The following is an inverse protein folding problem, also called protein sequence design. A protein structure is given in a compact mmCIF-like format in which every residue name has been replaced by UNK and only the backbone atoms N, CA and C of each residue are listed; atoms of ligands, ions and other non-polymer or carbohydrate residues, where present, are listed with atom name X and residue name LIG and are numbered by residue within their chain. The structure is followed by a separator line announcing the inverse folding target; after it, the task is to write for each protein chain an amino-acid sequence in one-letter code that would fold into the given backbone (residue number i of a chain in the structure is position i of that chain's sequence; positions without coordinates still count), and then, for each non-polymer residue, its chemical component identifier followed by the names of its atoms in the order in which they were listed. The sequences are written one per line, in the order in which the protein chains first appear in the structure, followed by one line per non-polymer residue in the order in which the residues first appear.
data_IF_125155504642
#
_entry.id   IF_125155504642
#
_cell.length_a   1.000
_cell.length_b   1.000
_cell.length_c   1.000
_cell.angle_alpha   90.00
_cell.angle_beta   90.00
_cell.angle_gamma   90.00
#
_symmetry.space_group_name_H-M   'P 1'
#
loop_
_entity.id
_entity.type
_entity.pdbx_description
1 polymer ?
#
# COMPACT_ATOMS: atom_id res chain seq x y z
N UNK A 1 -11.86 -56.76 17.94
CA UNK A 1 -10.61 -55.99 17.73
C UNK A 1 -10.27 -55.51 15.95
N UNK A 2 -10.35 -56.37 15.13
CA UNK A 2 -9.84 -55.99 13.72
C UNK A 2 -11.02 -54.31 12.85
N UNK A 3 -12.06 -54.72 13.35
CA UNK A 3 -13.30 -53.75 12.76
C UNK A 3 -12.67 -52.48 13.55
N UNK A 4 -13.03 -52.57 15.04
CA UNK A 4 -12.88 -51.17 15.94
C UNK A 4 -11.46 -50.80 15.58
N UNK A 5 -10.65 -51.34 15.34
CA UNK A 5 -8.79 -50.48 15.00
C UNK A 5 -8.70 -49.70 13.95
N UNK A 6 -9.63 -50.68 12.77
CA UNK A 6 -10.34 -50.04 11.22
C UNK A 6 -10.39 -48.51 11.35
N UNK A 7 -11.94 -48.71 12.07
CA UNK A 7 -13.09 -47.51 12.64
C UNK A 7 -11.96 -46.36 13.09
N UNK A 8 -11.39 -46.70 14.13
CA UNK A 8 -10.42 -45.73 15.15
C UNK A 8 -9.60 -45.29 13.92
N UNK A 9 -8.85 -45.92 13.50
CA UNK A 9 -8.15 -45.49 12.29
C UNK A 9 -8.14 -44.63 11.20
N UNK A 10 -9.39 -44.81 10.56
CA UNK A 10 -10.55 -44.17 9.32
C UNK A 10 -10.64 -43.13 10.27
N UNK A 11 -11.26 -43.07 11.79
CA UNK A 11 -11.64 -41.06 11.98
C UNK A 11 -10.16 -40.46 12.55
N UNK A 12 -9.22 -40.77 12.96
CA UNK A 12 -7.79 -40.36 13.09
C UNK A 12 -7.42 -39.73 11.76
N UNK A 13 -7.36 -40.65 10.13
CA UNK A 13 -7.04 -40.22 9.28
C UNK A 13 -7.83 -38.97 8.36
N UNK A 14 -9.76 -38.60 8.99
CA UNK A 14 -10.42 -38.37 8.77
C UNK A 14 -10.49 -36.93 9.04
N UNK A 15 -9.53 -36.67 10.50
CA UNK A 15 -9.65 -35.59 11.69
C UNK A 15 -7.96 -34.85 11.13
N UNK A 16 -7.33 -35.71 10.94
CA UNK A 16 -5.84 -35.40 9.86
C UNK A 16 -5.85 -34.22 8.98
N UNK A 17 -7.08 -34.90 8.09
CA UNK A 17 -7.51 -34.42 6.45
C UNK A 17 -8.18 -33.07 7.09
N UNK A 18 -8.72 -33.03 7.89
CA UNK A 18 -9.74 -31.75 8.44
C UNK A 18 -9.01 -30.85 8.83
N UNK A 19 -7.83 -31.50 9.34
CA UNK A 19 -6.88 -30.20 10.17
C UNK A 19 -5.52 -29.67 9.35
N UNK A 20 -5.65 -30.80 7.84
CA UNK A 20 -5.03 -30.16 6.85
C UNK A 20 -5.45 -28.68 5.83
N UNK A 21 -7.01 -28.95 5.62
CA UNK A 21 -7.43 -28.00 5.17
C UNK A 21 -7.77 -26.38 6.12
N UNK A 22 -7.88 -26.93 7.27
CA UNK A 22 -7.59 -25.00 7.68
C UNK A 22 -6.38 -24.09 7.63
N UNK A 23 -5.50 -25.22 7.02
CA UNK A 23 -4.25 -23.82 6.56
C UNK A 23 -4.23 -23.54 5.10
N UNK A 24 -5.39 -22.72 4.71
CA UNK A 24 -5.85 -21.61 3.88
C UNK A 24 -5.15 -20.52 4.03
N UNK A 25 -3.77 -20.44 3.63
CA UNK A 25 -2.97 -19.35 3.27
C UNK A 25 -4.01 -18.57 2.55
N UNK A 26 -4.90 -17.66 3.16
CA UNK A 26 -5.54 -16.47 2.44
C UNK A 26 -3.95 -16.16 2.19
N UNK A 27 -3.81 -15.73 0.71
CA UNK A 27 -3.18 -15.00 -0.22
C UNK A 27 -3.34 -13.73 0.01
N UNK A 28 -2.62 -12.81 0.62
CA UNK A 28 -2.84 -11.48 0.92
C UNK A 28 -2.59 -10.35 -0.11
N UNK A 29 -4.02 -10.38 -0.48
CA UNK A 29 -3.99 -8.83 -1.64
C UNK A 29 -2.66 -8.19 -2.08
N UNK A 30 -2.68 -7.88 -3.19
CA UNK A 30 -1.30 -6.76 -3.08
C UNK A 30 -2.19 -5.29 -2.43
N UNK A 31 -3.07 -4.85 -2.00
CA UNK A 31 -3.67 -3.73 -1.18
C UNK A 31 -3.27 -4.27 -0.03
N UNK A 32 -3.58 -5.41 0.52
CA UNK A 32 -3.49 -5.41 2.19
C UNK A 32 -1.53 -5.45 2.67
N UNK A 33 -0.81 -6.13 1.03
CA UNK A 33 0.41 -5.74 1.32
C UNK A 33 1.02 -4.29 1.12
N UNK A 34 0.36 -3.30 0.44
CA UNK A 34 0.66 -2.40 0.45
C UNK A 34 0.26 -1.05 1.47
N UNK A 35 -0.80 -1.20 2.26
CA UNK A 35 -1.39 -0.63 2.99
C UNK A 35 -0.24 -0.97 3.99
N UNK A 36 -0.18 -2.05 4.55
CA UNK A 36 1.08 -2.98 5.62
C UNK A 36 2.43 -2.12 5.58
N UNK A 37 3.06 -2.27 4.12
CA UNK A 37 4.27 -1.60 3.79
C UNK A 37 4.33 -0.05 4.19
N UNK A 38 3.27 0.58 3.64
CA UNK A 38 3.01 2.16 4.00
C UNK A 38 3.20 1.94 5.47
N UNK A 39 2.14 1.57 6.33
CA UNK A 39 2.15 1.39 7.82
C UNK A 39 3.43 1.16 8.24
N UNK A 40 4.30 0.44 8.02
CA UNK A 40 5.31 -0.06 8.68
C UNK A 40 6.21 0.89 8.61
N UNK A 41 6.70 1.72 7.52
CA UNK A 41 7.45 2.61 7.07
C UNK A 41 7.10 3.81 7.75
N UNK A 42 6.32 4.66 7.55
CA UNK A 42 5.37 5.39 8.13
C UNK A 42 4.39 5.87 9.46
N UNK A 43 4.07 4.51 9.69
CA UNK A 43 3.32 4.57 11.05
C UNK A 43 1.96 5.42 11.02
N UNK A 44 1.61 5.45 10.05
CA UNK A 44 0.41 6.39 9.22
C UNK A 44 -0.49 4.88 8.50
N UNK A 45 -1.60 4.48 9.35
CA UNK A 45 -2.16 3.82 8.81
C UNK A 45 -3.26 4.22 7.66
N UNK A 46 -3.28 3.88 6.03
CA UNK A 46 -4.02 4.61 5.64
C UNK A 46 -5.30 3.94 5.62
N UNK A 47 -6.44 5.20 5.52
CA UNK A 47 -8.02 4.38 6.06
C UNK A 47 -8.78 3.29 4.86
N UNK A 48 -9.01 2.02 5.83
CA UNK A 48 -9.69 0.85 4.86
C UNK A 48 -10.82 0.92 4.17
N UNK A 49 -11.18 2.28 4.14
CA UNK A 49 -12.35 2.79 3.22
C UNK A 49 -12.05 3.46 2.32
N UNK A 50 -10.76 3.69 1.63
CA UNK A 50 -10.33 3.79 0.35
C UNK A 50 -10.25 2.82 -0.11
N UNK A 51 -10.20 2.94 -1.60
CA UNK A 51 -10.04 1.82 -2.10
C UNK A 51 -8.82 1.83 -3.44
N UNK A 52 -7.62 0.66 -3.71
CA UNK A 52 -6.52 0.91 -4.02
C UNK A 52 -6.87 0.88 -5.88
N UNK A 53 -6.70 1.74 -6.56
CA UNK A 53 -6.75 2.48 -7.81
C UNK A 53 -5.70 2.05 -8.80
N UNK A 54 -4.44 2.32 -8.23
CA UNK A 54 -3.11 1.82 -8.77
C UNK A 54 -2.19 1.60 -8.00
N UNK A 55 -0.85 0.34 -8.28
CA UNK A 55 -0.07 -0.24 -7.32
C UNK A 55 0.70 -0.19 -8.69
N UNK A 56 2.22 0.61 -8.70
CA UNK A 56 3.53 -0.08 -8.99
C UNK A 56 4.13 -0.80 -7.56
N UNK A 57 4.99 -1.89 -7.70
CA UNK A 57 5.68 -2.58 -6.48
C UNK A 57 6.59 -3.30 -7.17
N UNK A 58 7.96 -2.98 -6.70
CA UNK A 58 9.19 -4.16 -7.26
C UNK A 58 8.58 -5.64 -7.10
N UNK A 59 7.92 -5.52 -5.64
CA UNK A 59 7.48 -7.38 -5.30
C UNK A 59 7.02 -7.85 -6.74
N UNK A 60 6.23 -7.23 -7.38
CA UNK A 60 5.26 -7.57 -8.42
C UNK A 60 6.80 -8.27 -9.57
N UNK A 61 7.96 -8.13 -9.85
CA UNK A 61 8.90 -8.00 -10.87
C UNK A 61 9.40 -9.25 -10.42
N UNK A 62 9.66 -9.57 -8.66
CA UNK A 62 9.85 -10.90 -8.46
C UNK A 62 11.24 -10.88 -7.46
N UNK A 63 10.98 -11.63 -6.33
CA UNK A 63 12.04 -11.66 -5.03
C UNK A 63 13.35 -11.12 -5.65
N UNK A 64 13.71 -9.63 -5.01
CA UNK A 64 14.74 -9.01 -5.07
C UNK A 64 14.93 -8.89 -3.08
N UNK A 65 15.72 -9.23 -2.56
CA UNK A 65 16.05 -8.83 -1.10
C UNK A 65 16.25 -7.34 -1.10
N UNK A 66 15.79 -6.38 -1.45
CA UNK A 66 15.96 -4.63 -1.08
C UNK A 66 15.21 -3.73 -0.39
N UNK A 67 14.49 -2.74 0.26
CA UNK A 67 13.29 -2.29 -0.06
C UNK A 67 13.39 -1.53 -1.22
N UNK A 68 12.06 -2.59 -1.72
CA UNK A 68 11.62 -2.43 -2.63
C UNK A 68 10.23 -1.35 -3.09
N UNK A 69 10.74 -0.53 -3.53
CA UNK A 69 9.96 0.97 -4.57
C UNK A 69 8.23 0.53 -4.65
N UNK A 70 7.64 1.35 -3.69
CA UNK A 70 6.42 1.02 -3.94
C UNK A 70 5.52 2.63 -4.42
N UNK A 71 4.84 2.80 -5.44
CA UNK A 71 4.11 3.94 -5.98
C UNK A 71 2.67 2.97 -5.93
N UNK A 72 1.75 3.45 -5.01
CA UNK A 72 0.37 3.25 -4.49
C UNK A 72 -0.84 4.49 -4.54
N UNK A 73 -1.75 4.21 -5.05
CA UNK A 73 -2.81 5.26 -5.54
C UNK A 73 -4.32 4.69 -4.95
N UNK A 74 -4.44 5.61 -3.66
CA UNK A 74 -5.97 5.14 -3.12
C UNK A 74 -7.06 6.34 -3.48
N UNK A 75 -8.10 5.84 -3.96
CA UNK A 75 -9.51 6.73 -3.89
C UNK A 75 -10.39 6.67 -2.45
N UNK A 76 -10.68 7.80 -2.01
CA UNK A 76 -11.78 7.81 -1.26
C UNK A 76 -12.78 8.37 -1.64
N UNK A 77 -14.50 7.54 -1.17
CA UNK A 77 -15.11 8.03 -1.19
C UNK A 77 -15.59 9.68 -0.80
N UNK A 78 -15.04 10.04 0.01
CA UNK A 78 -15.49 11.37 0.37
C UNK A 78 -14.01 11.62 0.85
N UNK A 79 -13.96 13.33 1.01
CA UNK A 79 -12.37 13.71 1.65
C UNK A 79 -12.24 13.30 2.99
N UNK A 80 -10.89 12.44 3.66
CA UNK A 80 -11.12 12.37 4.61
C UNK A 80 -10.82 13.21 5.57
N UNK A 81 -10.78 14.27 6.12
CA UNK A 81 -10.30 15.58 6.60
C UNK A 81 -9.87 15.00 8.02
N UNK A 82 -11.02 14.58 8.84
CA UNK A 82 -10.10 13.99 10.06
C UNK A 82 -9.00 13.29 10.09
N UNK A 83 -8.96 12.33 9.35
CA UNK A 83 -7.44 11.73 8.80
C UNK A 83 -6.32 11.88 8.47
N UNK A 84 -6.69 13.18 7.45
CA UNK A 84 -5.56 14.48 7.15
C UNK A 84 -5.20 14.98 8.13
N UNK A 85 -6.20 15.65 9.56
CA UNK A 85 -5.90 16.47 10.29
C UNK A 85 -5.20 15.60 11.35
N UNK A 86 -5.54 14.10 11.99
CA UNK A 86 -4.60 13.65 12.90
C UNK A 86 -3.29 12.96 12.47
N UNK A 87 -3.03 13.23 11.28
CA UNK A 87 -1.45 13.10 10.46
C UNK A 87 -0.67 14.00 10.41
N UNK A 88 -1.46 15.10 10.58
CA UNK A 88 -0.47 16.61 10.59
C UNK A 88 -0.10 16.65 9.18
N UNK A 89 -1.14 16.45 8.03
CA UNK A 89 -1.08 16.64 6.54
C UNK A 89 -0.98 18.34 6.51
N UNK A 90 0.27 18.98 5.91
CA UNK A 90 -0.03 20.21 5.53
C UNK A 90 -0.35 20.31 4.40
N UNK A 91 -0.87 21.89 4.58
CA UNK A 91 -1.41 22.42 2.93
C UNK A 91 -0.32 23.14 2.82
N UNK A 92 -0.14 23.22 1.13
CA UNK A 92 0.80 23.55 0.89
C UNK A 92 0.88 25.55 0.26
N UNK A 93 0.65 26.12 1.35
CA UNK A 93 0.46 28.07 1.30
C UNK A 93 1.75 28.17 1.01
N UNK A 94 3.21 27.68 1.36
CA UNK A 94 4.09 28.37 1.38
C UNK A 94 5.57 27.22 1.87
N UNK A 95 5.52 26.32 1.82
CA UNK A 95 6.44 24.94 2.48
C UNK A 95 6.37 23.90 1.35
N UNK A 96 5.91 23.68 -0.24
CA UNK A 96 5.70 22.70 -1.15
C UNK A 96 6.91 22.09 -1.35
N UNK A 97 7.47 23.55 -1.97
CA UNK A 97 8.74 23.23 -2.82
C UNK A 97 9.58 22.19 -2.94
N UNK A 98 10.27 22.33 -1.49
CA UNK A 98 11.08 20.74 -1.05
C UNK A 98 10.56 20.01 -0.81
N UNK A 99 9.53 20.01 -0.57
CA UNK A 99 8.80 18.35 -0.57
C UNK A 99 8.57 18.22 -2.20
N UNK A 100 7.86 19.05 -2.66
CA UNK A 100 7.62 18.70 -4.17
C UNK A 100 9.39 18.45 -5.12
N UNK A 101 10.37 18.70 -5.00
CA UNK A 101 11.28 18.84 -5.55
C UNK A 101 11.85 17.32 -4.57
N UNK A 102 11.88 17.11 -3.57
CA UNK A 102 12.20 15.64 -3.07
C UNK A 102 11.27 14.62 -3.79
N UNK A 103 10.12 14.57 -3.65
CA UNK A 103 8.78 13.57 -4.19
C UNK A 103 9.36 13.35 -5.82
N UNK A 104 9.46 14.44 -6.47
CA UNK A 104 9.68 14.41 -7.90
C UNK A 104 11.44 13.69 -8.68
N UNK A 105 12.23 14.30 -7.09
CA UNK A 105 13.31 12.84 -7.36
C UNK A 105 13.32 11.57 -7.52
N UNK A 106 12.66 11.20 -6.46
CA UNK A 106 12.35 9.64 -6.30
C UNK A 106 11.76 9.22 -7.83
N UNK A 107 10.81 9.64 -8.09
CA UNK A 107 9.81 9.36 -9.19
C UNK A 107 10.88 9.14 -10.30
N UNK A 108 12.28 10.19 -10.41
CA UNK A 108 12.74 10.79 -11.98
C UNK A 108 14.01 9.94 -11.59
N UNK A 109 14.52 8.87 -10.33
CA UNK A 109 15.48 7.83 -9.94
C UNK A 109 15.09 6.85 -10.50
N UNK A 110 13.56 6.50 -11.09
CA UNK A 110 12.91 5.64 -11.67
C UNK A 110 12.43 5.68 -13.07
N UNK A 111 12.89 5.99 -14.07
CA UNK A 111 12.34 6.36 -15.40
C UNK A 111 11.60 5.75 -16.08
N UNK A 112 11.56 4.27 -15.92
CA UNK A 112 10.89 3.09 -16.45
C UNK A 112 9.34 2.85 -15.32
N UNK A 113 9.67 3.27 -14.44
CA UNK A 113 8.18 3.51 -13.82
C UNK A 113 7.43 4.11 -13.68
N UNK A 114 8.19 5.67 -13.61
CA UNK A 114 8.07 7.17 -13.85
C UNK A 114 6.43 6.78 -15.49
N UNK A 115 7.46 6.24 -16.50
CA UNK A 115 6.71 6.07 -17.40
C UNK A 115 5.28 5.42 -17.82
N UNK A 116 5.19 4.27 -16.74
CA UNK A 116 4.04 3.17 -16.58
C UNK A 116 2.74 4.00 -15.39
N UNK A 117 2.90 5.41 -15.28
CA UNK A 117 2.32 6.32 -14.24
C UNK A 117 1.46 6.57 -14.80
N UNK A 118 0.34 6.49 -15.28
CA UNK A 118 -0.98 7.49 -16.15
C UNK A 118 -0.95 8.64 -15.54
N UNK A 119 -1.08 9.49 -16.51
CA UNK A 119 -1.53 10.45 -15.92
C UNK A 119 -2.18 11.43 -15.04
N UNK A 120 -3.08 10.84 -14.82
CA UNK A 120 -4.12 11.18 -13.87
C UNK A 120 -4.23 10.52 -12.49
N UNK A 121 -2.84 9.95 -12.20
CA UNK A 121 -2.43 9.08 -11.28
C UNK A 121 -1.16 10.29 -10.98
N UNK A 122 -0.51 11.04 -11.54
CA UNK A 122 0.34 12.31 -11.23
C UNK A 122 0.19 12.75 -10.41
N UNK A 123 0.69 13.74 -9.22
CA UNK A 123 0.02 14.86 -9.03
C UNK A 123 0.50 16.13 -9.61
N UNK A 124 -0.53 17.02 -9.55
CA UNK A 124 -0.25 18.06 -10.10
C UNK A 124 -0.13 19.18 -9.14
N UNK A 125 0.93 19.63 -8.80
CA UNK A 125 1.48 20.63 -7.95
C UNK A 125 0.91 22.46 -8.33
N UNK A 126 0.44 22.61 -9.24
CA UNK A 126 -0.29 23.52 -9.59
C UNK A 126 -1.03 23.75 -8.97
N UNK A 127 -1.99 22.56 -8.05
CA UNK A 127 -3.61 22.56 -7.91
C UNK A 127 -3.28 22.26 -6.05
N UNK A 128 -4.26 22.44 -5.39
CA UNK A 128 -4.42 22.39 -3.99
C UNK A 128 -4.16 20.68 -4.13
N UNK A 129 -3.50 20.71 -2.70
CA UNK A 129 -3.05 19.35 -2.16
C UNK A 129 -2.49 19.36 -0.87
N UNK A 130 -2.58 18.15 -0.16
CA UNK A 130 -2.30 18.31 1.37
C UNK A 130 -1.00 17.15 1.32
N UNK A 131 0.38 17.55 1.80
CA UNK A 131 1.14 16.57 1.75
C UNK A 131 1.72 16.19 3.19
N UNK A 132 2.03 15.14 3.22
CA UNK A 132 3.12 14.60 4.67
C UNK A 132 4.28 14.26 4.29
N UNK A 133 5.15 14.32 4.48
CA UNK A 133 6.75 13.02 4.52
C UNK A 133 6.80 12.59 5.32
N UNK A 134 7.13 11.35 5.64
CA UNK A 134 7.54 10.54 7.21
C UNK A 134 9.12 10.25 6.65
N UNK A 135 10.17 9.66 7.69
CA UNK A 135 11.10 9.10 7.00
C UNK A 135 11.19 8.70 5.74
N UNK A 136 10.38 7.70 6.15
CA UNK A 136 10.75 6.24 4.54
C UNK A 136 9.44 6.13 3.79
N UNK A 137 8.40 7.44 3.88
CA UNK A 137 7.20 7.28 2.68
C UNK A 137 7.11 9.15 2.64
N UNK A 138 6.16 9.11 1.56
CA UNK A 138 5.66 10.47 0.73
C UNK A 138 4.22 10.12 0.63
N UNK A 139 3.83 11.06 0.98
CA UNK A 139 2.23 11.25 0.86
C UNK A 139 2.00 12.13 0.42
N UNK A 140 0.96 12.15 -0.73
CA UNK A 140 -0.15 13.16 -1.45
C UNK A 140 -1.18 13.41 -1.61
N UNK A 141 -1.63 14.01 -1.06
CA UNK A 141 -3.42 14.03 -1.02
C UNK A 141 -4.26 15.26 -1.73
N UNK A 142 -5.07 14.68 -3.09
CA UNK A 142 -5.08 15.32 -3.93
C UNK A 142 -7.08 16.08 -3.58
N UNK A 143 -7.65 16.79 -2.98
CA UNK A 143 -8.32 17.21 -2.54
C UNK A 143 -10.01 17.35 -4.22
N UNK A 144 -9.16 17.75 -4.62
CA UNK A 144 -10.02 17.25 -6.34
C UNK A 144 -10.99 16.31 -6.85
N UNK A 145 -9.70 15.49 -6.50
CA UNK A 145 -9.98 13.66 -7.50
C UNK A 145 -10.21 12.58 -6.01
N UNK A 146 -10.26 13.11 -4.92
CA UNK A 146 -9.89 12.40 -3.69
C UNK A 146 -8.89 10.99 -4.01
N UNK A 147 -8.08 11.23 -4.29
CA UNK A 147 -6.92 10.14 -4.23
C UNK A 147 -5.83 10.89 -3.39
N UNK A 148 -5.25 9.66 -2.70
CA UNK A 148 -3.93 9.66 -2.07
C UNK A 148 -2.92 8.55 -2.52
N UNK A 149 -1.67 9.74 -3.17
CA UNK A 149 -0.49 9.14 -3.79
C UNK A 149 0.18 8.70 -3.03
N UNK A 150 1.23 7.66 -2.63
CA UNK A 150 1.99 7.22 -2.04
C UNK A 150 3.17 6.63 -2.20
N UNK A 151 4.35 6.92 -2.10
CA UNK A 151 5.76 6.47 -2.41
C UNK A 151 6.58 6.08 -1.56
N UNK A 152 7.23 4.79 -1.19
CA UNK A 152 8.19 4.31 -0.73
C UNK A 152 9.46 4.25 -1.11
N UNK A 153 10.17 5.00 -1.40
CA UNK A 153 11.63 4.96 -2.15
C UNK A 153 12.32 3.70 -2.01
N UNK A 154 13.19 3.15 -2.59
CA UNK A 154 13.99 2.02 -2.65
C UNK A 154 15.10 2.25 -1.90
N UNK A 155 15.77 1.87 -1.51
CA UNK A 155 16.90 2.24 -0.49
C UNK A 155 18.27 2.29 -0.90
#
# INVERSE_FOLDING_TARGET
MKRILRNVVSVLLLLCLAFSIVGCFREKSEEEIARRLIAANSKVEVPTNSEMVYLISEESKGFVHGGDFQYAVFEFESEPTNWLNRNYFEEDNYGGEDFERSFLSVLRDKPEELEEIPQEFLPNFEEEYYYLKTEDVYFVYLPQNLLLITIIPSD
#
